data_IF_338874103302
#
_entry.id   IF_338874103302
#
_cell.length_a   1.000
_cell.length_b   1.000
_cell.length_c   1.000
_cell.angle_alpha   90.00
_cell.angle_beta   90.00
_cell.angle_gamma   90.00
#
_symmetry.space_group_name_H-M   'P 1'
#
loop_
_entity.id
_entity.type
_entity.pdbx_description
1 polymer ?
#
# COMPACT_ATOMS: atom_id res chain seq x y z
N UNK A 1 -11.37 17.12 -5.83
CA UNK A 1 -10.89 17.15 -6.90
C UNK A 1 -10.76 15.41 -7.98
N UNK A 2 -11.39 15.41 -8.71
CA UNK A 2 -11.97 13.96 -9.13
C UNK A 2 -10.40 13.53 -9.72
N UNK A 3 -9.98 12.12 -9.15
CA UNK A 3 -9.02 11.81 -10.38
C UNK A 3 -9.26 11.39 -11.63
N UNK A 4 -9.03 11.79 -12.45
CA UNK A 4 -9.04 11.75 -14.06
C UNK A 4 -8.33 10.88 -14.75
N UNK A 5 -8.51 10.28 -16.00
CA UNK A 5 -8.03 9.85 -17.13
C UNK A 5 -7.73 10.52 -18.29
N UNK A 6 -6.79 10.27 -18.85
CA UNK A 6 -6.67 11.01 -20.07
C UNK A 6 -7.39 9.23 -21.36
N UNK A 7 -8.03 9.71 -22.32
CA UNK A 7 -8.34 8.74 -22.91
C UNK A 7 -7.82 9.25 -24.74
N UNK A 8 -6.92 8.37 -24.83
CA UNK A 8 -6.38 8.61 -26.14
C UNK A 8 -7.12 7.84 -27.76
N UNK A 9 -7.64 8.70 -27.86
CA UNK A 9 -8.79 8.01 -28.88
C UNK A 9 -7.80 8.22 -30.69
N UNK A 10 -6.80 8.67 -30.40
CA UNK A 10 -5.74 9.22 -32.08
C UNK A 10 -6.11 10.57 -32.43
N UNK A 11 -7.32 10.84 -32.70
CA UNK A 11 -7.88 12.12 -33.31
C UNK A 11 -8.12 13.29 -32.29
N UNK A 12 -8.26 13.13 -30.81
CA UNK A 12 -8.45 13.52 -29.68
C UNK A 12 -8.33 13.00 -28.25
N UNK A 13 -7.98 13.83 -27.15
CA UNK A 13 -8.11 13.11 -25.83
C UNK A 13 -8.97 13.92 -25.17
N UNK A 14 -9.73 13.05 -24.59
CA UNK A 14 -10.61 13.07 -23.50
C UNK A 14 -10.36 12.94 -22.22
N UNK A 15 -10.51 13.48 -21.27
CA UNK A 15 -10.61 13.53 -19.83
C UNK A 15 -11.70 13.60 -19.38
N UNK A 16 -11.61 12.21 -18.69
CA UNK A 16 -12.58 12.08 -17.65
C UNK A 16 -12.20 11.44 -16.48
N UNK A 17 -13.46 11.71 -15.29
CA UNK A 17 -13.11 10.93 -14.51
C UNK A 17 -12.65 9.17 -14.25
N UNK A 18 -12.05 9.02 -13.47
CA UNK A 18 -11.79 7.27 -13.55
C UNK A 18 -12.47 6.18 -13.04
N UNK A 19 -13.41 7.53 -12.16
CA UNK A 19 -14.84 6.40 -11.83
C UNK A 19 -15.88 5.76 -13.29
N UNK A 20 -15.96 6.53 -14.21
CA UNK A 20 -16.65 6.84 -15.33
C UNK A 20 -16.31 5.05 -16.00
N UNK A 21 -14.86 5.51 -15.68
CA UNK A 21 -14.47 4.03 -17.18
C UNK A 21 -15.01 2.28 -15.89
N UNK A 22 -15.00 2.83 -14.49
CA UNK A 22 -15.37 1.23 -13.69
C UNK A 22 -16.60 1.20 -13.36
N UNK A 23 -17.66 2.31 -13.53
CA UNK A 23 -18.94 2.20 -14.26
C UNK A 23 -19.39 1.95 -15.32
N UNK A 24 -18.38 2.59 -16.74
CA UNK A 24 -18.91 1.73 -17.99
C UNK A 24 -18.66 0.36 -18.08
N UNK A 25 -17.17 0.13 -17.58
CA UNK A 25 -16.56 -1.01 -18.52
C UNK A 25 -16.24 -2.30 -17.18
N UNK A 26 -16.98 -2.29 -15.92
CA UNK A 26 -16.29 -2.97 -14.92
C UNK A 26 -15.70 -4.35 -15.01
N UNK A 27 -16.33 -4.99 -16.24
CA UNK A 27 -15.81 -6.32 -16.12
C UNK A 27 -14.90 -6.53 -17.25
N UNK A 28 -14.68 -5.79 -18.13
CA UNK A 28 -13.38 -5.75 -19.04
C UNK A 28 -12.60 -4.80 -18.32
N UNK A 29 -12.35 -4.13 -17.45
CA UNK A 29 -11.56 -3.36 -17.05
C UNK A 29 -10.93 -4.17 -15.18
N UNK A 30 -11.62 -5.12 -14.35
CA UNK A 30 -11.52 -5.49 -13.26
C UNK A 30 -11.15 -7.03 -14.00
N UNK A 31 -11.76 -7.58 -14.47
CA UNK A 31 -12.43 -9.13 -14.73
C UNK A 31 -13.29 -9.73 -13.78
N UNK A 32 -14.42 -10.95 -14.26
CA UNK A 32 -15.38 -11.50 -13.92
C UNK A 32 -15.17 -11.25 -12.12
N UNK A 33 -14.36 -12.22 -12.04
CA UNK A 33 -13.79 -12.81 -10.43
C UNK A 33 -14.43 -11.15 -9.15
N UNK A 34 -13.20 -10.53 -9.76
CA UNK A 34 -12.96 -9.24 -9.40
C UNK A 34 -14.59 -8.25 -9.24
N UNK A 35 -15.01 -8.34 -10.30
CA UNK A 35 -16.57 -7.67 -10.64
C UNK A 35 -17.09 -8.35 -9.73
N UNK A 36 -17.25 -10.07 -9.39
CA UNK A 36 -18.14 -10.85 -8.90
C UNK A 36 -18.47 -10.12 -6.89
N UNK A 37 -17.11 -9.86 -7.03
CA UNK A 37 -16.83 -9.53 -5.10
C UNK A 37 -16.48 -8.24 -4.67
N UNK A 38 -16.58 -7.18 -6.10
CA UNK A 38 -16.47 -5.74 -5.88
C UNK A 38 -17.44 -5.36 -6.08
N UNK A 39 -18.13 -5.62 -7.60
CA UNK A 39 -19.29 -4.87 -8.24
C UNK A 39 -18.43 -3.69 -9.17
N UNK A 40 -18.74 -2.76 -8.63
CA UNK A 40 -18.11 -1.33 -9.85
C UNK A 40 -17.51 -0.64 -8.55
N UNK A 41 -16.33 -1.50 -8.15
CA UNK A 41 -15.47 -0.46 -6.89
C UNK A 41 -13.96 -1.20 -7.67
N UNK A 42 -13.05 -0.05 -7.14
CA UNK A 42 -11.86 -0.52 -7.78
C UNK A 42 -10.90 -0.73 -6.67
N UNK A 43 -11.10 -2.22 -6.30
CA UNK A 43 -10.22 -2.64 -5.07
C UNK A 43 -8.79 -2.19 -4.67
N UNK A 44 -8.06 -1.85 -5.83
CA UNK A 44 -6.25 -1.51 -4.96
C UNK A 44 -6.35 -0.01 -5.18
N UNK A 45 -5.61 0.84 -4.29
CA UNK A 45 -4.90 2.09 -4.42
C UNK A 45 -3.68 1.57 -3.98
N UNK A 46 -2.69 2.67 -5.30
CA UNK A 46 -1.90 3.47 -5.05
C UNK A 46 -1.62 4.77 -4.12
N UNK A 47 -1.02 4.66 -3.13
CA UNK A 47 -0.57 5.95 -2.46
C UNK A 47 1.07 6.46 -2.24
N UNK A 48 1.43 7.59 -2.55
CA UNK A 48 3.30 8.40 -2.25
C UNK A 48 2.76 8.83 -0.94
N UNK A 49 3.51 8.26 -0.41
CA UNK A 49 3.93 8.53 1.26
C UNK A 49 5.34 9.52 1.67
N UNK A 50 5.14 10.94 1.49
CA UNK A 50 6.52 11.45 0.97
C UNK A 50 7.00 12.21 2.66
N UNK A 51 7.48 11.23 3.11
CA UNK A 51 8.20 12.11 4.71
C UNK A 51 9.50 12.76 4.34
N UNK A 52 10.28 12.70 3.67
CA UNK A 52 11.37 13.38 3.26
C UNK A 52 11.58 14.39 3.73
N UNK A 53 12.25 15.09 4.80
CA UNK A 53 12.56 16.08 5.63
C UNK A 53 11.72 16.59 6.46
N UNK A 54 10.57 15.46 6.88
CA UNK A 54 8.99 15.85 7.35
C UNK A 54 9.41 15.34 8.49
N UNK A 55 8.17 14.78 8.83
CA UNK A 55 7.99 14.10 10.31
C UNK A 55 7.13 13.10 9.80
N UNK A 56 7.12 12.16 11.59
CA UNK A 56 6.64 10.87 10.87
C UNK A 56 4.83 11.13 10.63
N UNK A 57 4.21 10.25 10.45
CA UNK A 57 2.80 10.03 9.66
C UNK A 57 2.35 9.98 11.32
N UNK A 58 0.61 10.10 11.25
CA UNK A 58 0.23 9.88 12.66
C UNK A 58 0.40 8.33 12.94
N UNK A 59 0.52 7.80 14.01
CA UNK A 59 0.39 6.70 14.53
C UNK A 59 -0.94 6.13 14.53
N UNK A 60 -1.24 5.12 14.19
CA UNK A 60 -2.86 4.68 13.62
C UNK A 60 -3.13 3.24 13.36
N UNK A 61 -4.52 2.69 13.47
CA UNK A 61 -4.53 1.68 13.46
C UNK A 61 -5.83 1.28 12.32
N UNK A 62 -5.92 0.29 11.45
CA UNK A 62 -7.43 0.14 10.26
C UNK A 62 -7.94 -1.01 11.34
N UNK A 63 -9.42 -0.93 10.91
CA UNK A 63 -10.49 -1.64 11.36
C UNK A 63 -10.21 -3.06 10.94
N UNK A 64 -10.75 -4.11 11.77
CA UNK A 64 -11.10 -5.35 11.83
C UNK A 64 -12.23 -4.99 10.55
N UNK A 65 -12.04 -6.26 9.86
CA UNK A 65 -13.38 -6.35 8.83
C UNK A 65 -14.66 -6.19 10.03
N UNK A 66 -14.70 -7.50 10.66
CA UNK A 66 -16.25 -7.59 10.82
C UNK A 66 -16.39 -6.39 12.40
N UNK A 67 -15.70 -5.51 12.32
CA UNK A 67 -15.78 -3.69 13.13
C UNK A 67 -16.45 -2.73 12.11
N UNK A 68 -15.61 -2.95 11.46
CA UNK A 68 -16.14 -1.81 9.77
C UNK A 68 -17.24 -2.28 9.72
N UNK A 69 -17.58 -3.28 9.31
CA UNK A 69 -18.78 -4.15 9.14
C UNK A 69 -20.57 -3.26 9.94
N UNK A 70 -19.99 -3.89 11.11
CA UNK A 70 -20.36 -3.80 12.33
C UNK A 70 -21.01 -2.58 12.45
N UNK A 71 -19.98 -1.57 12.64
CA UNK A 71 -20.25 0.25 13.58
C UNK A 71 -20.14 0.93 11.81
N UNK A 72 -19.85 0.62 10.93
CA UNK A 72 -19.70 1.90 9.62
C UNK A 72 -20.26 1.10 8.58
N UNK A 73 -20.97 0.07 8.05
CA UNK A 73 -21.53 -0.98 6.95
C UNK A 73 -20.90 -0.82 6.02
N UNK A 74 -19.55 -0.81 5.89
CA UNK A 74 -18.32 -0.92 4.69
C UNK A 74 -18.11 -2.78 4.80
N UNK A 75 -17.75 -2.63 3.34
CA UNK A 75 -17.68 -4.32 3.52
C UNK A 75 -16.17 -5.18 3.15
N UNK A 76 -15.17 -4.18 3.57
CA UNK A 76 -14.27 -4.43 3.49
C UNK A 76 -12.98 -3.48 4.27
N UNK A 77 -11.99 -3.85 5.05
CA UNK A 77 -11.50 -3.67 5.87
C UNK A 77 -10.47 -2.44 4.51
N UNK A 78 -9.18 -1.79 5.15
CA UNK A 78 -7.92 -1.12 4.67
C UNK A 78 -6.74 -1.96 5.32
N UNK A 79 -6.59 -3.37 4.08
CA UNK A 79 -4.89 -4.09 4.50
C UNK A 79 -4.54 -3.24 3.86
N UNK A 80 -3.06 -3.22 4.23
CA UNK A 80 -2.16 -2.12 3.35
C UNK A 80 -0.73 -2.91 3.70
N UNK A 81 -0.26 -2.45 2.41
CA UNK A 81 1.64 -2.37 2.90
C UNK A 81 2.61 -1.24 2.46
N UNK A 82 3.46 -1.37 2.41
CA UNK A 82 4.42 -0.12 2.51
C UNK A 82 5.26 -0.89 2.00
N UNK A 83 5.89 -0.20 0.24
CA UNK A 83 6.71 -0.51 -0.19
C UNK A 83 7.89 0.25 -0.03
N UNK A 84 9.18 0.53 0.37
CA UNK A 84 10.24 1.54 0.47
C UNK A 84 10.58 1.99 -0.93
N UNK A 85 10.48 2.74 -1.24
CA UNK A 85 11.14 3.86 -2.79
C UNK A 85 12.20 4.37 -2.18
N UNK A 86 12.36 5.22 -1.46
CA UNK A 86 13.65 5.73 -0.94
C UNK A 86 13.27 6.18 0.83
N UNK A 87 14.53 5.96 1.43
CA UNK A 87 15.16 6.09 3.01
C UNK A 87 16.45 7.40 3.13
N UNK A 88 16.00 8.28 3.56
CA UNK A 88 17.27 9.42 3.79
C UNK A 88 17.51 9.13 5.44
N UNK A 89 18.66 10.16 5.62
CA UNK A 89 18.70 10.70 6.91
C UNK A 89 19.51 10.17 7.80
N UNK A 90 19.57 10.02 9.51
CA UNK A 90 20.23 8.89 9.82
C UNK A 90 19.31 7.95 10.88
N UNK A 91 18.29 8.07 10.42
CA UNK A 91 17.33 6.80 11.48
C UNK A 91 15.67 6.09 10.60
N UNK A 92 16.06 6.62 9.37
CA UNK A 92 14.74 6.24 8.79
C UNK A 92 13.94 4.81 9.08
N UNK A 93 12.59 4.72 9.37
CA UNK A 93 11.99 3.67 10.06
C UNK A 93 10.65 3.74 9.79
N UNK A 94 9.78 2.65 10.10
CA UNK A 94 8.83 1.87 10.53
C UNK A 94 7.83 2.39 11.93
N UNK A 95 7.13 2.26 12.14
CA UNK A 95 6.50 2.16 13.44
C UNK A 95 5.12 1.26 13.20
N UNK A 96 5.86 -0.11 13.67
CA UNK A 96 5.15 -1.39 12.90
C UNK A 96 4.89 -2.80 14.33
N UNK A 97 3.19 -2.84 14.49
CA UNK A 97 2.79 -3.50 15.56
C UNK A 97 3.58 -3.23 17.07
N UNK A 98 3.33 -4.02 18.40
CA UNK A 98 3.32 -3.82 19.65
C UNK A 98 4.89 -4.27 20.21
N UNK A 99 5.07 -3.49 20.58
CA UNK A 99 6.56 -3.79 21.25
C UNK A 99 6.36 -4.74 22.40
N UNK A 100 7.29 -5.83 22.32
CA UNK A 100 7.22 -7.10 23.25
C UNK A 100 7.19 -6.28 24.26
N UNK A 101 6.42 -7.29 25.43
CA UNK A 101 6.09 -6.88 26.68
C UNK A 101 5.31 -5.93 27.69
N UNK A 102 4.33 -5.08 26.12
CA UNK A 102 3.88 -4.17 25.79
C UNK A 102 2.50 -4.50 27.19
N UNK A 103 2.06 -4.16 27.76
CA UNK A 103 0.19 -4.01 28.70
C UNK A 103 -0.20 -3.11 28.00
N UNK A 104 -1.96 -3.91 27.63
CA UNK A 104 -2.87 -2.95 26.52
C UNK A 104 -2.91 -1.78 27.33
N UNK A 105 -3.01 -1.69 29.22
CA UNK A 105 -3.88 -0.43 29.61
C UNK A 105 -2.79 0.69 30.14
N UNK A 106 -1.33 -0.11 30.40
CA UNK A 106 -0.62 1.19 30.20
C UNK A 106 -0.45 1.58 28.78
N UNK A 107 -0.52 0.87 27.76
CA UNK A 107 -0.30 2.09 26.09
C UNK A 107 -1.56 2.81 26.38
N UNK A 108 -2.93 2.22 26.49
CA UNK A 108 -4.00 3.13 26.23
C UNK A 108 -4.18 4.22 27.21
N UNK A 109 -3.77 3.98 28.73
CA UNK A 109 -3.55 5.19 29.64
C UNK A 109 -2.61 5.78 29.17
N UNK A 110 -1.46 5.97 28.53
CA UNK A 110 -0.54 6.63 28.84
C UNK A 110 -0.74 7.71 27.24
N UNK A 111 -1.95 6.95 25.97
CA UNK A 111 -2.08 7.53 25.11
C UNK A 111 -3.28 8.62 25.39
N UNK A 112 -4.28 8.05 26.46
CA UNK A 112 -5.44 9.12 27.41
C UNK A 112 -4.80 10.12 27.86
N UNK A 113 -3.71 9.97 28.52
CA UNK A 113 -2.87 11.06 29.38
C UNK A 113 -2.99 12.14 28.06
N UNK A 114 -1.80 11.57 27.25
CA UNK A 114 -1.05 12.86 26.10
C UNK A 114 -2.58 13.53 25.61
N UNK A 115 -3.33 12.66 25.17
CA UNK A 115 -4.87 13.86 24.70
C UNK A 115 -5.40 14.50 25.36
N UNK A 116 -5.45 14.13 26.49
CA UNK A 116 -5.82 15.55 27.98
C UNK A 116 -4.59 16.55 28.32
N UNK A 117 -3.40 16.22 27.37
CA UNK A 117 -3.02 17.50 27.37
C UNK A 117 -1.42 17.48 28.47
N UNK A 118 -1.38 15.96 28.56
CA UNK A 118 -0.02 15.50 29.91
C UNK A 118 1.07 15.07 29.37
N UNK A 119 1.74 14.26 29.62
CA UNK A 119 2.89 14.04 28.98
C UNK A 119 2.71 13.27 27.82
N UNK A 120 3.43 13.71 26.68
CA UNK A 120 3.23 13.29 25.22
C UNK A 120 3.27 11.58 25.49
N UNK A 121 2.84 11.37 24.41
CA UNK A 121 2.72 9.28 24.08
C UNK A 121 4.32 8.82 23.90
N UNK A 122 4.82 8.23 24.53
CA UNK A 122 5.94 7.91 24.71
C UNK A 122 6.35 6.42 23.49
N UNK A 123 5.95 6.51 22.19
CA UNK A 123 5.56 5.70 21.01
C UNK A 123 6.80 4.61 21.33
N UNK A 124 8.37 4.67 21.45
CA UNK A 124 9.14 3.73 21.04
C UNK A 124 9.16 2.80 22.54
N UNK A 125 8.16 3.30 23.59
CA UNK A 125 8.22 2.11 24.50
C UNK A 125 7.46 0.87 24.22
N UNK A 126 6.62 1.20 23.47
CA UNK A 126 4.96 0.70 23.09
C UNK A 126 4.75 0.15 22.52
N UNK A 127 5.90 0.91 20.80
CA UNK A 127 5.89 0.58 19.25
C UNK A 127 7.27 0.18 19.43
N UNK A 128 7.35 -1.04 17.88
CA UNK A 128 8.40 -1.18 17.38
C UNK A 128 8.56 0.10 16.26
N UNK A 129 9.94 0.51 16.62
CA UNK A 129 10.69 1.39 15.33
C UNK A 129 11.63 0.29 14.56
N UNK A 130 11.06 0.35 13.31
CA UNK A 130 11.67 -0.78 12.47
C UNK A 130 12.46 0.65 11.64
N UNK A 131 14.05 -0.01 11.34
CA UNK A 131 14.62 0.57 10.57
C UNK A 131 14.24 -0.17 9.33
N UNK A 132 14.31 1.19 8.03
CA UNK A 132 13.66 0.94 6.89
C UNK A 132 15.04 1.19 6.06
N UNK A 133 15.37 0.35 4.88
CA UNK A 133 16.04 1.37 3.80
C UNK A 133 15.35 1.11 2.52
N UNK A 134 15.51 1.45 1.30
CA UNK A 134 14.80 1.31 0.09
C UNK A 134 14.56 -0.08 -0.56
N UNK A 135 13.82 -0.57 -1.03
CA UNK A 135 13.51 -1.76 -1.86
C UNK A 135 12.91 -2.79 -0.30
N UNK A 136 12.32 -2.40 1.05
CA UNK A 136 12.29 -3.08 1.96
C UNK A 136 10.58 -2.81 2.03
N UNK A 137 10.21 -4.07 2.28
CA UNK A 137 8.28 -4.18 1.96
C UNK A 137 7.95 -4.64 3.40
N UNK A 138 7.00 -3.88 4.11
CA UNK A 138 6.22 -4.18 5.73
C UNK A 138 5.02 -4.59 4.81
N UNK A 139 4.57 -5.43 5.70
CA UNK A 139 2.87 -5.73 5.70
C UNK A 139 1.91 -4.84 6.89
N UNK A 140 0.75 -4.79 6.61
CA UNK A 140 -0.22 -4.00 7.13
C UNK A 140 -0.95 -4.48 7.44
N UNK A 141 -1.62 -5.85 7.51
CA UNK A 141 -3.34 -6.51 8.03
C UNK A 141 -3.78 -4.99 9.48
N UNK A 142 -4.97 -5.08 8.67
CA UNK A 142 -5.91 -4.22 9.76
C UNK A 142 -6.05 -5.03 11.29
N UNK A 143 -5.80 -3.98 12.19
CA UNK A 143 -5.41 -4.04 13.75
C UNK A 143 -3.89 -4.17 13.86
N UNK A 144 -3.07 -3.92 13.26
CA UNK A 144 -1.79 -3.21 13.48
C UNK A 144 -1.51 -2.04 13.51
N UNK A 145 -1.00 -1.70 15.04
CA UNK A 145 -0.68 -0.66 15.08
C UNK A 145 1.02 -0.11 14.23
N UNK A 146 0.60 1.10 13.43
CA UNK A 146 1.67 1.51 12.38
C UNK A 146 1.69 3.22 12.37
N UNK A 147 3.01 3.52 11.81
CA UNK A 147 2.82 4.87 10.63
C UNK A 147 4.20 4.77 10.21
N UNK A 148 4.38 5.18 9.05
CA UNK A 148 5.82 5.72 8.12
C UNK A 148 6.15 6.91 9.08
N UNK A 149 7.54 6.40 9.52
CA UNK A 149 8.36 7.67 10.19
C UNK A 149 8.92 8.58 9.09
N UNK A 150 9.59 9.58 9.62
CA UNK A 150 10.64 10.62 9.20
C UNK A 150 11.11 9.75 8.72
N UNK A 151 11.81 10.96 6.84
CA UNK A 151 12.77 10.73 6.51
C UNK A 151 12.81 9.46 5.17
N UNK A 152 11.23 8.70 4.87
CA UNK A 152 10.77 7.98 3.69
C UNK A 152 10.30 8.22 3.07
N UNK A 153 10.18 7.73 1.97
CA UNK A 153 9.43 7.52 0.72
C UNK A 153 8.96 6.14 0.43
N UNK A 154 7.16 6.03 0.76
CA UNK A 154 6.46 4.96 0.46
C UNK A 154 5.55 5.10 -0.40
N UNK A 155 5.23 4.14 -1.23
CA UNK A 155 4.34 3.44 -2.12
C UNK A 155 3.29 2.46 -1.45
N UNK A 156 2.81 3.16 -0.81
CA UNK A 156 1.40 2.47 -0.04
C UNK A 156 0.42 1.77 -0.92
N UNK A 157 0.09 0.35 -0.64
CA UNK A 157 -0.63 -0.50 -1.61
C UNK A 157 -1.59 -0.83 -0.80
N UNK A 158 -2.65 -0.28 -0.83
CA UNK A 158 -4.02 -0.39 0.23
C UNK A 158 -5.24 -0.94 -0.58
N UNK A 159 -6.50 -1.78 0.02
CA UNK A 159 -7.31 -2.47 -0.15
C UNK A 159 -8.40 -1.28 0.19
N UNK A 160 -8.67 -0.45 -0.76
CA UNK A 160 -9.73 0.29 -0.32
C UNK A 160 -9.84 1.53 -1.68
N UNK A 161 -11.70 1.81 -1.64
CA UNK A 161 -11.39 2.82 -2.29
C UNK A 161 -11.47 4.37 -1.42
N UNK A 162 -11.24 3.82 0.13
CA UNK A 162 -11.51 5.17 0.71
C UNK A 162 -9.94 4.71 1.73
N UNK A 163 -9.58 6.16 2.50
CA UNK A 163 -9.15 5.84 3.54
C UNK A 163 -9.77 5.76 4.74
N UNK A 164 -9.58 4.77 5.46
CA UNK A 164 -9.97 4.33 6.53
C UNK A 164 -9.43 3.92 7.92
N UNK A 165 -8.98 4.90 8.90
CA UNK A 165 -8.22 4.56 10.01
C UNK A 165 -8.44 4.96 11.34
N UNK A 166 -7.87 4.64 12.40
CA UNK A 166 -7.98 5.13 13.78
C UNK A 166 -7.05 5.78 14.28
N UNK A 167 -6.70 7.29 14.13
CA UNK A 167 -5.41 7.79 14.94
C UNK A 167 -5.33 7.46 16.10
N UNK A 168 -4.46 7.05 16.61
CA UNK A 168 -3.64 6.42 17.86
C UNK A 168 -3.21 7.71 18.72
N UNK A 169 -2.44 8.54 17.85
CA UNK A 169 -1.16 9.48 18.36
C UNK A 169 -0.78 10.48 17.23
N UNK A 170 -0.83 11.96 17.22
CA UNK A 170 -0.47 12.88 15.91
C UNK A 170 0.99 13.49 16.61
N UNK A 171 1.68 12.55 17.29
CA UNK A 171 2.63 12.89 17.88
C UNK A 171 2.91 15.04 18.34
N UNK A 172 1.96 14.86 18.84
CA UNK A 172 1.60 16.51 20.20
C UNK A 172 1.38 17.31 19.00
N UNK A 173 1.12 17.33 17.52
CA UNK A 173 1.09 18.15 16.58
C UNK A 173 -0.66 18.90 16.71
N UNK A 174 -0.75 19.90 16.48
CA UNK A 174 -1.91 20.70 16.83
C UNK A 174 -2.48 21.66 15.41
N UNK A 175 -4.18 21.37 15.42
CA UNK A 175 -4.48 22.30 14.64
C UNK A 175 -4.35 23.73 14.23
N UNK A 176 -4.99 23.76 13.49
CA UNK A 176 -5.00 26.07 13.24
C UNK A 176 -5.56 26.78 14.23
N UNK A 177 -6.33 26.16 15.27
CA UNK A 177 -7.09 26.56 16.42
C UNK A 177 -6.15 26.21 17.62
N UNK A 178 -4.76 25.97 17.63
CA UNK A 178 -3.96 25.24 18.23
C UNK A 178 -4.52 24.57 19.21
N UNK A 179 -5.55 23.56 19.28
CA UNK A 179 -5.74 22.32 20.07
C UNK A 179 -5.35 21.27 19.29
N UNK A 180 -5.22 20.38 20.17
CA UNK A 180 -4.92 18.67 19.99
C UNK A 180 -5.01 18.37 18.95
N UNK A 181 -4.69 17.94 17.56
CA UNK A 181 -5.54 16.95 16.82
C UNK A 181 -6.07 15.80 17.25
N UNK A 182 -7.88 15.50 16.55
CA UNK A 182 -8.38 14.80 17.19
C UNK A 182 -7.77 13.15 17.31
N UNK A 183 -7.96 12.23 18.05
CA UNK A 183 -8.12 10.65 18.08
C UNK A 183 -8.86 10.13 18.25
N UNK A 184 -8.30 8.73 17.37
CA UNK A 184 -10.11 8.10 18.01
C UNK A 184 -9.37 6.64 18.68
N UNK A 185 -9.22 7.04 19.98
CA UNK A 185 -8.91 6.00 21.13
C UNK A 185 -9.52 4.64 21.34
N UNK A 186 -10.81 5.50 21.46
CA UNK A 186 -12.08 4.18 21.74
C UNK A 186 -12.21 2.91 20.80
N UNK A 187 -12.21 3.36 19.45
CA UNK A 187 -12.46 2.49 18.08
C UNK A 187 -10.66 2.09 17.81
N UNK A 188 -9.76 3.08 18.13
CA UNK A 188 -8.54 2.34 17.93
C UNK A 188 -7.90 1.20 18.89
N UNK A 189 -8.36 1.21 20.12
CA UNK A 189 -8.14 0.64 21.23
C UNK A 189 -8.67 -0.70 21.45
N UNK A 190 -10.08 -0.67 20.36
CA UNK A 190 -11.19 -1.75 20.28
C UNK A 190 -10.80 -2.86 19.06
N UNK A 191 -9.48 -1.99 18.00
CA UNK A 191 -9.14 -3.10 17.03
C UNK A 191 -7.73 -3.26 17.29
N UNK A 192 -7.00 -3.15 18.36
CA UNK A 192 -5.39 -3.61 17.97
C UNK A 192 -5.32 -4.89 18.35
N UNK A 193 -4.68 -5.69 17.65
CA UNK A 193 -4.17 -6.87 17.81
C UNK A 193 -3.04 -7.05 18.30
N UNK A 194 -3.45 -7.17 20.00
CA UNK A 194 -2.06 -7.53 21.03
C UNK A 194 -0.96 -8.16 20.66
N UNK A 195 -1.21 -9.31 19.79
CA UNK A 195 -0.68 -10.15 19.79
C UNK A 195 1.14 -10.23 18.98
N UNK A 196 0.55 -8.95 17.67
CA UNK A 196 1.40 -8.77 17.04
C UNK A 196 2.61 -7.96 17.59
N UNK A 197 3.05 -8.73 18.21
CA UNK A 197 4.61 -8.09 19.33
C UNK A 197 5.79 -8.07 18.02
N UNK A 198 6.60 -7.75 18.85
CA UNK A 198 8.36 -7.60 18.17
C UNK A 198 8.39 -8.43 17.07
N UNK A 199 8.71 -10.22 17.84
CA UNK A 199 8.67 -11.48 16.95
C UNK A 199 8.36 -11.97 15.96
N UNK A 200 7.19 -11.54 16.04
CA UNK A 200 5.77 -11.54 15.74
C UNK A 200 5.70 -11.06 13.95
N UNK A 201 5.85 -9.67 14.34
CA UNK A 201 6.14 -8.53 13.39
C UNK A 201 7.35 -9.11 12.57
N UNK A 202 8.56 -9.30 12.86
CA UNK A 202 9.40 -9.16 12.49
C UNK A 202 9.49 -10.30 11.72
N UNK A 203 9.27 -12.15 11.79
CA UNK A 203 8.44 -12.73 11.09
C UNK A 203 7.46 -12.75 10.54
N UNK A 204 6.59 -11.71 10.82
CA UNK A 204 5.19 -12.54 9.34
C UNK A 204 4.79 -10.71 8.44
N UNK A 205 5.85 -9.66 9.01
CA UNK A 205 5.33 -8.70 8.29
C UNK A 205 6.54 -7.94 7.34
N UNK A 206 7.75 -8.31 7.89
CA UNK A 206 9.38 -7.17 7.66
C UNK A 206 9.71 -8.06 6.39
N UNK A 207 10.01 -7.86 5.10
CA UNK A 207 10.26 -8.23 4.20
C UNK A 207 10.02 -10.02 3.98
N UNK A 208 8.51 -10.30 4.70
CA UNK A 208 8.10 -11.36 4.13
C UNK A 208 8.07 -11.94 2.42
N UNK A 209 9.18 -12.13 2.19
CA UNK A 209 8.85 -12.56 0.43
C UNK A 209 9.00 -13.60 0.36
N UNK A 210 8.36 -14.43 -1.03
CA UNK A 210 8.43 -15.59 -1.55
C UNK A 210 9.31 -15.37 -3.13
N UNK A 211 10.47 -16.17 -3.56
CA UNK A 211 10.48 -16.44 -4.71
C UNK A 211 9.41 -17.04 -5.64
N UNK A 212 8.81 -16.31 -6.82
CA UNK A 212 8.14 -16.84 -7.78
C UNK A 212 8.77 -17.35 -8.66
N UNK A 213 9.89 -16.32 -9.34
CA UNK A 213 10.75 -16.58 -10.16
C UNK A 213 12.39 -16.35 -10.43
N UNK A 214 13.42 -17.16 -10.63
CA UNK A 214 14.37 -16.54 -10.68
C UNK A 214 15.13 -17.40 -12.02
N UNK A 215 15.69 -16.34 -13.21
CA UNK A 215 16.08 -17.00 -14.15
C UNK A 215 17.14 -15.93 -14.96
N UNK A 216 17.63 -16.38 -16.19
CA UNK A 216 18.53 -15.29 -16.93
C UNK A 216 17.72 -13.85 -16.94
N UNK A 217 16.36 -13.79 -17.24
CA UNK A 217 15.95 -12.81 -17.87
C UNK A 217 15.55 -11.99 -16.47
N UNK A 218 15.80 -12.18 -15.34
CA UNK A 218 15.82 -11.95 -14.23
C UNK A 218 15.15 -12.17 -12.70
N UNK A 219 13.71 -11.57 -11.99
CA UNK A 219 13.59 -12.78 -11.02
C UNK A 219 12.09 -11.37 -10.73
N UNK A 220 11.09 -12.59 -10.30
CA UNK A 220 9.82 -12.08 -10.12
C UNK A 220 9.68 -12.54 -8.36
N UNK A 221 9.70 -12.01 -7.08
CA UNK A 221 9.33 -11.97 -6.24
C UNK A 221 8.05 -11.65 -5.75
N UNK A 222 7.25 -12.69 -4.48
CA UNK A 222 5.80 -11.81 -4.36
C UNK A 222 6.00 -11.61 -3.12
N UNK A 223 5.40 -10.55 -2.86
CA UNK A 223 5.55 -9.24 -1.75
C UNK A 223 4.43 -9.35 -0.45
N UNK A 224 3.21 -9.45 -1.09
CA UNK A 224 1.81 -9.36 -0.52
C UNK A 224 1.44 -11.07 -0.28
N UNK A 225 2.01 -11.15 1.17
CA UNK A 225 2.28 -12.87 1.72
C UNK A 225 0.99 -12.99 3.00
N UNK A 226 0.76 -11.68 3.27
CA UNK A 226 -0.70 -12.14 4.21
C UNK A 226 -1.78 -12.76 3.81
N UNK A 227 -2.36 -13.60 4.82
CA UNK A 227 -3.30 -14.40 4.12
C UNK A 227 -4.86 -13.61 4.22
N UNK A 228 -4.88 -12.67 4.96
CA UNK A 228 -6.23 -11.96 5.64
C UNK A 228 -6.56 -11.13 4.02
N UNK A 229 -5.04 -10.36 3.68
CA UNK A 229 -5.02 -9.31 2.62
C UNK A 229 -5.46 -10.08 1.38
N UNK A 230 -6.60 -9.29 0.43
CA UNK A 230 -7.39 -9.94 -0.74
C UNK A 230 -6.43 -9.29 -2.02
N UNK A 231 -5.35 -8.54 -1.35
CA UNK A 231 -4.27 -8.39 -2.36
C UNK A 231 -3.29 -8.80 -2.34
N UNK A 232 -2.61 -8.93 -3.64
CA UNK A 232 -1.16 -9.82 -4.08
C UNK A 232 -0.09 -8.93 -4.97
N UNK A 233 1.19 -8.94 -4.19
CA UNK A 233 1.99 -7.69 -5.16
C UNK A 233 3.45 -8.48 -5.28
N UNK A 234 3.77 -8.56 -6.68
CA UNK A 234 4.88 -8.65 -6.70
C UNK A 234 5.94 -8.05 -7.14
N UNK A 235 7.12 -8.05 -7.01
CA UNK A 235 8.26 -7.37 -7.45
C UNK A 235 8.51 -8.07 -8.78
N UNK A 236 9.07 -7.25 -9.71
CA UNK A 236 9.30 -7.76 -11.08
C UNK A 236 10.77 -6.96 -10.76
N UNK A 237 11.99 -8.09 -11.51
CA UNK A 237 13.28 -6.65 -11.03
C UNK A 237 14.25 -7.85 -12.51
N UNK A 238 14.23 -6.70 -13.61
CA UNK A 238 14.77 -7.03 -14.52
C UNK A 238 15.85 -6.04 -15.38
N UNK A 239 16.97 -6.74 -16.00
CA UNK A 239 17.74 -5.81 -16.99
C UNK A 239 17.50 -6.23 -18.78
N UNK A 240 16.29 -7.30 -18.95
CA UNK A 240 15.93 -7.65 -20.10
C UNK A 240 14.44 -7.64 -20.13
N UNK A 241 13.89 -8.90 -20.13
CA UNK A 241 12.26 -9.13 -20.32
C UNK A 241 11.60 -9.84 -20.09
N UNK A 242 10.68 -9.55 -18.88
CA UNK A 242 10.00 -10.82 -18.04
C UNK A 242 8.46 -10.62 -18.64
N UNK A 243 7.82 -12.07 -18.55
CA UNK A 243 6.11 -11.80 -19.35
C UNK A 243 5.62 -11.86 -17.89
N UNK A 244 4.87 -11.21 -18.04
CA UNK A 244 3.50 -11.00 -17.15
C UNK A 244 2.19 -11.90 -17.27
N UNK A 245 1.58 -12.59 -16.64
CA UNK A 245 0.59 -13.81 -17.32
C UNK A 245 -0.63 -13.65 -16.50
N UNK A 246 -1.55 -13.08 -17.51
CA UNK A 246 -2.79 -13.01 -17.39
C UNK A 246 -3.53 -13.46 -16.24
N UNK A 247 -3.26 -12.92 -14.94
CA UNK A 247 -4.37 -12.99 -13.61
C UNK A 247 -6.02 -12.86 -13.98
N UNK A 248 -6.64 -13.16 -13.38
CA UNK A 248 -7.88 -13.07 -13.55
C UNK A 248 -8.22 -11.20 -12.87
N UNK A 249 -7.49 -10.56 -12.86
CA UNK A 249 -7.86 -9.76 -11.85
C UNK A 249 -6.51 -8.55 -13.12
N UNK A 250 -7.54 -7.32 -12.57
CA UNK A 250 -6.70 -6.10 -13.41
C UNK A 250 -5.37 -5.73 -12.62
N UNK A 251 -4.54 -5.53 -13.06
CA UNK A 251 -2.99 -5.19 -12.32
C UNK A 251 -3.01 -3.41 -12.64
N UNK A 252 -2.55 -3.29 -10.99
CA UNK A 252 -1.87 -1.99 -11.16
C UNK A 252 -0.95 -1.77 -10.94
N UNK A 253 0.21 -1.09 -11.47
CA UNK A 253 1.88 -0.90 -12.09
C UNK A 253 2.77 -0.06 -11.19
N UNK A 254 3.54 -0.31 -10.96
CA UNK A 254 4.32 1.40 -10.68
C UNK A 254 5.71 0.90 -11.00
N UNK A 255 6.75 1.89 -11.88
CA UNK A 255 8.22 1.99 -11.83
C UNK A 255 9.27 1.93 -10.50
N UNK A 256 9.46 1.25 -9.66
CA UNK A 256 9.59 1.64 -8.48
C UNK A 256 11.74 1.75 -8.18
N UNK A 257 12.26 1.13 -9.46
CA UNK A 257 13.24 1.28 -9.63
C UNK A 257 14.13 1.59 -11.16
N UNK A 258 14.94 1.89 -11.48
CA UNK A 258 15.20 2.49 -12.88
C UNK A 258 14.52 3.38 -13.54
N UNK A 259 14.93 4.46 -14.59
CA UNK A 259 14.37 5.41 -15.31
C UNK A 259 13.23 5.29 -16.22
N UNK A 260 13.21 3.79 -16.56
CA UNK A 260 12.17 3.79 -17.40
C UNK A 260 11.75 2.28 -17.83
N UNK A 261 10.75 1.76 -17.93
CA UNK A 261 9.99 0.68 -18.50
C UNK A 261 9.09 0.22 -19.31
N UNK A 262 9.18 -0.73 -20.18
CA UNK A 262 8.22 -0.76 -21.22
C UNK A 262 7.43 -1.97 -21.35
N UNK A 263 6.01 -1.22 -21.02
CA UNK A 263 5.13 -2.61 -21.38
C UNK A 263 4.38 -3.06 -22.32
N UNK A 264 4.62 -4.49 -23.14
CA UNK A 264 4.24 -4.67 -24.55
C UNK A 264 3.46 -6.09 -24.21
N UNK A 265 2.31 -5.46 -25.00
CA UNK A 265 0.47 -6.39 -25.15
C UNK A 265 1.25 -7.47 -26.04
N UNK A 266 1.22 -8.89 -25.50
CA UNK A 266 1.63 -10.10 -26.57
C UNK A 266 0.66 -10.18 -27.18
N UNK A 267 -0.64 -9.32 -27.53
CA UNK A 267 -2.12 -10.02 -28.29
C UNK A 267 -2.22 -8.35 -28.78
N UNK A 268 -1.34 -7.49 -29.37
CA UNK A 268 -1.36 -5.79 -29.48
C UNK A 268 -2.89 -5.25 -29.11
N UNK A 269 -3.17 -5.52 -27.72
CA UNK A 269 -4.72 -5.16 -27.21
C UNK A 269 -4.12 -3.46 -26.63
N UNK A 270 -3.11 -3.45 -26.56
CA UNK A 270 -2.80 -2.14 -26.42
C UNK A 270 -1.30 -1.36 -27.01
N UNK A 271 -1.16 -0.20 -27.85
CA UNK A 271 0.48 0.03 -27.74
C UNK A 271 1.63 0.36 -26.90
N UNK A 272 2.81 -0.13 -27.40
CA UNK A 272 4.00 0.44 -26.15
C UNK A 272 3.35 0.81 -25.17
N UNK A 273 4.12 1.05 -24.03
CA UNK A 273 3.50 2.09 -23.20
C UNK A 273 4.76 1.99 -22.05
N UNK A 274 5.60 3.35 -22.15
CA UNK A 274 6.65 3.48 -21.41
C UNK A 274 5.94 4.24 -19.89
N UNK A 275 6.64 3.67 -19.24
CA UNK A 275 6.41 4.01 -17.72
C UNK A 275 7.90 4.55 -16.64
N UNK A 276 8.18 5.19 -16.13
CA UNK A 276 9.23 6.40 -15.80
C UNK A 276 9.01 6.08 -14.63
N UNK A 277 9.82 6.18 -13.68
CA UNK A 277 10.33 6.08 -12.18
C UNK A 277 9.09 7.00 -11.16
N UNK A 278 8.33 6.29 -10.47
CA UNK A 278 7.55 6.28 -9.54
C UNK A 278 5.62 6.92 -10.20
N UNK A 279 5.73 6.75 -11.83
CA UNK A 279 4.92 6.56 -12.49
C UNK A 279 3.54 5.44 -12.14
N UNK A 280 2.62 5.41 -12.63
CA UNK A 280 1.63 4.06 -11.93
C UNK A 280 0.72 4.47 -13.12
N UNK A 281 0.49 2.78 -13.65
CA UNK A 281 -0.04 2.18 -14.95
C UNK A 281 -1.15 1.24 -14.28
N UNK A 282 -2.49 1.82 -15.22
CA UNK A 282 -3.71 0.27 -14.79
C UNK A 282 -3.87 -0.65 -16.00
N UNK A 283 -3.22 -1.67 -15.87
CA UNK A 283 -2.93 -2.81 -17.18
C UNK A 283 -5.10 -3.60 -16.83
N UNK A 284 -5.63 -3.57 -17.87
CA UNK A 284 -7.12 -4.08 -17.56
C UNK A 284 -7.49 -5.08 -17.90
N UNK A 285 -7.96 -6.06 -17.13
CA UNK A 285 -7.87 -7.93 -17.39
C UNK A 285 -8.33 -7.90 -18.91
N UNK A 286 -8.57 -6.94 -19.36
CA UNK A 286 -8.87 -7.90 -21.00
C UNK A 286 -8.24 -7.47 -21.66
N UNK A 287 -6.57 -6.35 -21.58
CA UNK A 287 -5.54 -6.60 -22.29
C UNK A 287 -4.96 -7.54 -22.44
N UNK A 288 -4.93 -8.55 -21.29
CA UNK A 288 -4.59 -10.05 -21.75
C UNK A 288 -3.13 -9.85 -20.94
N UNK A 289 -2.60 -11.11 -21.79
CA UNK A 289 -1.05 -11.41 -21.82
C UNK A 289 -0.09 -9.96 -22.18
N UNK A 290 0.80 -9.80 -21.32
CA UNK A 290 1.98 -8.49 -21.87
C UNK A 290 3.46 -9.01 -20.79
N UNK A 291 4.65 -8.15 -21.59
CA UNK A 291 5.62 -8.43 -20.77
C UNK A 291 5.95 -6.76 -20.02
N UNK A 292 7.19 -7.44 -19.17
CA UNK A 292 7.88 -5.96 -18.72
C UNK A 292 9.22 -5.95 -19.11
N UNK A 293 9.63 -4.33 -19.95
CA UNK A 293 11.29 -4.90 -20.56
C UNK A 293 11.76 -3.46 -19.96
N UNK A 294 13.39 -3.49 -20.03
CA UNK A 294 14.34 -2.40 -19.41
C UNK A 294 14.55 -2.37 -21.22
N UNK A 295 14.59 -0.77 -21.92
CA UNK A 295 14.54 -0.68 -22.66
C UNK A 295 16.14 -0.56 -23.51
N UNK A 296 17.01 -0.28 -22.23
CA UNK A 296 18.06 -0.34 -22.40
C UNK A 296 19.40 -1.01 -21.78
N UNK A 297 18.97 -1.72 -21.18
CA UNK A 297 19.11 -3.07 -20.56
C UNK A 297 19.83 -3.00 -19.19
N UNK A 298 19.85 -1.79 -18.70
CA UNK A 298 19.64 -0.95 -17.08
C UNK A 298 18.70 -2.10 -16.76
N UNK A 299 19.05 -2.12 -15.20
CA UNK A 299 18.07 -2.42 -14.14
C UNK A 299 17.06 -2.10 -13.69
N UNK A 300 15.41 -2.42 -13.95
CA UNK A 300 14.43 -1.87 -13.71
C UNK A 300 14.27 -2.61 -12.41
N UNK A 301 12.54 -1.77 -11.81
CA UNK A 301 11.95 -2.90 -10.64
C UNK A 301 10.65 -2.27 -11.15
N UNK A 302 10.07 -3.08 -10.92
CA UNK A 302 8.52 -3.03 -11.12
C UNK A 302 7.31 -3.32 -9.97
N UNK A 303 6.54 -2.65 -9.39
CA UNK A 303 5.97 -3.45 -8.29
C UNK A 303 4.47 -3.49 -9.06
N UNK A 304 4.05 -4.76 -9.12
CA UNK A 304 2.65 -4.95 -9.49
C UNK A 304 1.51 -5.10 -8.38
N UNK A 305 0.67 -5.37 -8.43
CA UNK A 305 -0.61 -5.26 -7.35
C UNK A 305 -1.89 -5.43 -7.94
N UNK A 306 -2.24 -6.87 -7.40
CA UNK A 306 -3.52 -7.24 -8.19
C UNK A 306 -4.14 -8.11 -7.24
N UNK A 307 -6.18 -8.32 -7.17
CA UNK A 307 -6.83 -9.02 -6.26
C UNK A 307 -6.35 -10.38 -6.30
N UNK A 308 -6.03 -11.71 -5.26
CA UNK A 308 -5.69 -12.34 -5.29
C UNK A 308 -6.80 -13.58 -5.61
N UNK A 309 -6.20 -14.81 -6.01
CA UNK A 309 -7.63 -15.65 -6.35
C UNK A 309 -7.84 -16.54 -5.48
#
# INVERSE_FOLDING_TARGET
EENSLLLDFGSCVVETPALNLVYAHPRELLGDRVHARFGKEFPIRFDMLDTMHGQNLSLQVHPLTEYIQSHFHMHYTQDESYYLLDAAGEAPCVYLGIKAGTKPEEMIDALQTAQNGGKPFPAEKFVNKIPVKKHDHVLIPAGTVHCSGADTMVLEISATPYIFTFKLWDWGRVDLDGKPRPIHLEHGAANIQWYRNTEWVHRNLVNAVAEVYTGENGTVVRTGLHEREFLDTFRFTTSSTLPVHRNVSVHMLNLVDGTRAVLRSKSDAFPPLELHYAETCIVPQAAGDYEISSPDGSEVKVILACVRN
#
